data_IF_206532024356
#
_entry.id   IF_206532024356
#
_cell.length_a   1.000
_cell.length_b   1.000
_cell.length_c   1.000
_cell.angle_alpha   90.00
_cell.angle_beta   90.00
_cell.angle_gamma   90.00
#
_symmetry.space_group_name_H-M   'P 1'
#
loop_
_entity.id
_entity.type
_entity.pdbx_description
1 polymer ?
#
# COMPACT_ATOMS: atom_id res chain seq x y z
N UNK A 1 26.01 60.11 -67.31
CA UNK A 1 26.42 58.69 -66.44
C UNK A 1 25.19 58.05 -66.47
N UNK A 2 25.13 56.81 -66.82
CA UNK A 2 23.32 56.29 -66.96
C UNK A 2 22.59 55.55 -65.29
N UNK A 3 21.62 55.90 -65.25
CA UNK A 3 20.59 55.04 -64.93
C UNK A 3 20.67 53.87 -64.02
N UNK A 4 19.70 52.76 -63.59
CA UNK A 4 18.30 53.20 -62.65
C UNK A 4 18.55 52.15 -61.68
N UNK A 5 17.42 52.15 -60.43
CA UNK A 5 16.34 51.62 -59.88
C UNK A 5 16.71 49.65 -60.19
N UNK A 6 16.59 49.15 -58.79
CA UNK A 6 15.48 48.14 -58.54
C UNK A 6 16.22 47.20 -57.58
N UNK A 7 14.99 46.80 -56.45
CA UNK A 7 15.12 45.85 -55.24
C UNK A 7 15.59 44.54 -55.22
N UNK A 8 15.81 43.77 -54.35
CA UNK A 8 15.69 42.36 -53.88
C UNK A 8 15.81 42.23 -52.38
N UNK A 9 14.65 41.97 -52.04
CA UNK A 9 14.18 41.22 -50.60
C UNK A 9 15.14 40.13 -50.29
N UNK A 10 15.86 40.44 -49.35
CA UNK A 10 15.84 38.45 -48.90
C UNK A 10 16.09 38.64 -47.25
N UNK A 11 14.88 37.58 -46.99
CA UNK A 11 14.72 37.53 -45.24
C UNK A 11 15.96 36.40 -45.20
N UNK A 12 16.92 36.71 -43.99
CA UNK A 12 16.96 35.22 -43.23
C UNK A 12 16.25 35.31 -41.75
N UNK A 13 15.89 34.34 -41.05
CA UNK A 13 15.15 34.26 -40.12
C UNK A 13 15.91 34.16 -38.90
N UNK A 14 15.13 34.59 -37.78
CA UNK A 14 15.92 33.97 -36.80
C UNK A 14 16.18 32.64 -36.18
N UNK A 15 17.50 33.12 -35.20
CA UNK A 15 18.09 32.01 -34.73
C UNK A 15 17.96 32.62 -33.27
N UNK A 16 16.99 32.69 -32.39
CA UNK A 16 16.18 32.27 -31.28
C UNK A 16 16.87 31.20 -30.73
N UNK A 17 18.10 30.98 -30.12
CA UNK A 17 18.48 29.51 -29.29
C UNK A 17 17.02 29.30 -28.81
N UNK A 18 16.48 28.26 -29.18
CA UNK A 18 15.23 27.24 -28.49
C UNK A 18 16.34 26.70 -27.62
N UNK A 19 16.16 27.32 -26.44
CA UNK A 19 15.87 26.54 -24.95
C UNK A 19 14.81 25.56 -25.45
N UNK A 20 15.25 24.24 -25.83
CA UNK A 20 14.63 23.12 -25.58
C UNK A 20 14.11 23.08 -24.40
N UNK A 21 12.77 23.42 -23.58
CA UNK A 21 12.64 23.08 -22.70
C UNK A 21 12.03 21.93 -23.34
N UNK A 22 13.24 20.96 -22.49
CA UNK A 22 13.00 19.40 -21.91
C UNK A 22 11.68 19.84 -21.03
N UNK A 23 10.27 20.01 -21.20
CA UNK A 23 9.39 19.68 -20.11
C UNK A 23 9.42 18.21 -19.92
N UNK A 24 10.26 18.39 -18.60
CA UNK A 24 10.10 16.89 -18.14
C UNK A 24 8.90 16.65 -17.05
N UNK A 25 8.14 16.39 -17.96
CA UNK A 25 7.09 16.05 -17.18
C UNK A 25 7.15 15.05 -16.32
N UNK A 26 6.51 15.25 -15.32
CA UNK A 26 5.79 14.71 -14.06
C UNK A 26 6.95 13.71 -13.25
N UNK A 27 8.22 14.37 -12.70
CA UNK A 27 8.45 13.39 -11.57
C UNK A 27 7.86 14.81 -10.29
N UNK A 28 6.48 14.45 -10.06
CA UNK A 28 5.95 15.11 -8.81
C UNK A 28 4.93 14.51 -8.93
N UNK A 29 4.50 13.77 -8.02
CA UNK A 29 3.10 12.95 -7.41
C UNK A 29 3.45 11.62 -6.86
N UNK A 30 3.72 11.07 -5.63
CA UNK A 30 3.47 10.25 -5.17
C UNK A 30 2.01 9.99 -5.06
N UNK A 31 1.88 9.48 -6.32
CA UNK A 31 0.23 9.29 -6.40
C UNK A 31 -0.41 8.93 -4.86
N UNK A 32 -1.21 9.88 -4.41
CA UNK A 32 -2.04 9.50 -3.18
C UNK A 32 -2.99 9.12 -3.48
N UNK A 33 -3.72 7.69 -2.35
CA UNK A 33 -4.72 7.20 -2.58
C UNK A 33 -5.58 7.19 -1.39
N UNK A 34 -6.67 6.82 -1.30
CA UNK A 34 -7.73 6.77 -0.20
C UNK A 34 -8.80 5.28 -0.35
N UNK A 35 -8.31 4.73 0.53
CA UNK A 35 -9.68 4.00 0.47
C UNK A 35 -11.26 3.68 -0.01
N UNK A 36 -11.52 4.98 0.25
CA UNK A 36 -12.72 5.36 0.22
C UNK A 36 -13.16 5.58 -1.35
N UNK A 37 -12.54 5.96 -2.20
CA UNK A 37 -12.63 5.66 -3.41
C UNK A 37 -12.12 4.34 -4.24
N UNK A 38 -11.72 3.37 -3.63
CA UNK A 38 -11.45 1.97 -4.35
C UNK A 38 -12.44 0.99 -3.78
N UNK A 39 -12.89 0.04 -4.90
CA UNK A 39 -14.07 -0.79 -4.46
C UNK A 39 -13.13 -2.28 -4.44
N UNK A 40 -11.91 -2.60 -4.36
CA UNK A 40 -11.19 -3.76 -4.17
C UNK A 40 -9.83 -3.61 -4.11
N UNK A 41 -9.78 -3.90 -2.40
CA UNK A 41 -8.22 -3.77 -2.17
C UNK A 41 -7.73 -4.68 -0.65
N UNK A 42 -6.44 -5.00 -0.18
CA UNK A 42 -6.22 -5.21 0.90
C UNK A 42 -5.32 -4.27 1.18
N UNK A 43 -5.68 -4.22 2.84
CA UNK A 43 -4.78 -3.14 3.78
C UNK A 43 -3.90 -4.48 4.38
N UNK A 44 -2.77 -4.22 4.63
CA UNK A 44 -1.86 -5.36 5.95
C UNK A 44 -0.86 -4.92 6.76
N UNK A 45 -0.84 -4.81 8.10
CA UNK A 45 0.34 -4.29 8.60
C UNK A 45 1.03 -5.31 9.96
N UNK A 46 1.97 -5.89 10.40
CA UNK A 46 2.01 -5.45 11.69
C UNK A 46 2.07 -4.37 12.58
N UNK A 47 1.36 -4.42 13.57
CA UNK A 47 0.52 -3.43 14.95
C UNK A 47 1.69 -4.24 16.04
N UNK A 48 2.22 -3.41 16.50
CA UNK A 48 2.58 -3.74 17.89
C UNK A 48 1.78 -3.02 18.80
N UNK A 49 1.41 -3.71 20.13
CA UNK A 49 0.29 -3.20 20.54
C UNK A 49 0.76 -3.19 22.28
N UNK A 50 2.15 -3.74 22.90
CA UNK A 50 2.44 -3.66 23.96
C UNK A 50 2.65 -2.10 24.93
N UNK A 51 3.66 -1.96 24.91
CA UNK A 51 3.64 -0.77 25.33
C UNK A 51 2.75 0.98 24.91
N UNK A 52 1.87 0.42 24.32
CA UNK A 52 1.13 1.39 23.38
C UNK A 52 1.29 0.92 21.68
N UNK A 53 0.16 1.44 21.04
CA UNK A 53 0.64 1.75 19.57
C UNK A 53 1.31 1.83 18.86
N UNK A 54 2.06 0.92 18.02
CA UNK A 54 3.25 0.68 16.88
C UNK A 54 2.98 0.43 15.60
N UNK A 55 2.32 1.15 14.86
CA UNK A 55 2.90 0.67 13.32
C UNK A 55 3.81 1.13 12.44
N UNK A 56 4.92 0.46 12.19
CA UNK A 56 5.72 1.32 11.61
C UNK A 56 5.58 1.42 10.23
N UNK A 57 4.42 0.57 9.28
CA UNK A 57 4.30 1.02 7.80
C UNK A 57 2.65 0.05 8.08
N UNK A 58 1.76 0.59 7.53
CA UNK A 58 0.78 0.07 7.20
C UNK A 58 0.72 -0.03 5.43
N UNK A 59 0.54 -1.48 4.72
CA UNK A 59 0.46 -1.16 3.36
C UNK A 59 -1.08 -1.39 3.17
N UNK A 60 -1.28 -0.85 1.97
CA UNK A 60 -2.48 -1.82 0.86
C UNK A 60 -2.13 -2.00 -0.12
N UNK A 61 -2.69 -2.94 -1.09
CA UNK A 61 -2.75 -3.44 -2.40
C UNK A 61 -4.16 -3.28 -2.73
N UNK A 62 -3.77 -2.62 -4.24
CA UNK A 62 -5.01 -2.17 -5.26
C UNK A 62 -4.37 -2.22 -6.35
N UNK A 63 -5.45 -2.80 -7.75
CA UNK A 63 -5.18 -2.73 -9.18
C UNK A 63 -3.54 -2.72 -9.49
N UNK A 64 -3.00 -3.61 -9.03
CA UNK A 64 -1.55 -4.09 -9.16
C UNK A 64 -0.55 -3.14 -8.72
N UNK A 65 -0.51 -2.33 -7.45
CA UNK A 65 -0.28 -1.46 -6.91
C UNK A 65 -0.08 -1.70 -5.31
N UNK A 66 1.35 -0.84 -4.49
CA UNK A 66 1.27 -1.11 -3.28
C UNK A 66 1.54 0.30 -2.84
N UNK A 67 0.69 0.26 -1.64
CA UNK A 67 0.92 1.86 -1.44
C UNK A 67 1.31 1.48 0.56
N UNK A 68 2.21 2.91 0.84
CA UNK A 68 1.94 2.71 2.42
C UNK A 68 1.38 4.09 2.69
N UNK A 69 0.43 3.70 4.11
CA UNK A 69 -0.35 4.98 4.72
C UNK A 69 1.08 5.74 5.69
N UNK A 70 0.76 7.28 5.92
CA UNK A 70 1.43 8.22 6.16
C UNK A 70 0.49 8.61 7.31
N UNK A 71 -0.55 8.40 7.44
CA UNK A 71 -1.52 9.08 7.94
C UNK A 71 -1.30 9.35 9.76
N UNK A 72 -0.67 7.88 10.56
CA UNK A 72 -1.10 7.40 11.60
C UNK A 72 -1.63 7.56 12.36
N UNK A 73 -2.74 7.60 12.14
CA UNK A 73 -4.62 7.68 12.64
C UNK A 73 -4.47 6.48 12.93
N UNK A 74 -4.45 5.35 12.71
CA UNK A 74 -4.68 3.88 13.07
C UNK A 74 -4.68 3.75 14.57
N UNK A 75 -3.59 4.18 15.05
CA UNK A 75 -2.92 3.62 16.14
C UNK A 75 -3.96 5.13 17.77
N UNK A 76 -4.62 5.97 16.75
CA UNK A 76 -5.60 7.39 17.17
C UNK A 76 -6.84 6.60 17.33
N UNK A 77 -7.33 6.03 16.27
CA UNK A 77 -8.90 5.18 16.20
C UNK A 77 -8.38 4.24 15.00
N UNK A 78 -8.52 2.99 15.84
CA UNK A 78 -8.80 1.63 14.87
C UNK A 78 -9.99 1.20 14.49
N UNK A 79 -10.71 1.73 14.77
CA UNK A 79 -12.77 1.45 14.80
C UNK A 79 -13.02 1.88 13.19
N UNK A 80 -12.72 3.40 12.94
CA UNK A 80 -12.98 4.02 11.93
C UNK A 80 -11.87 4.21 11.32
N UNK A 81 -10.50 3.26 10.86
CA UNK A 81 -9.56 2.79 10.28
C UNK A 81 -10.00 3.73 8.89
N UNK A 82 -9.11 4.62 8.37
CA UNK A 82 -9.34 4.72 6.86
C UNK A 82 -8.05 4.99 6.32
N UNK A 83 -7.60 3.80 5.09
CA UNK A 83 -6.15 3.50 4.68
C UNK A 83 -6.24 4.96 4.04
N UNK A 84 -5.04 5.83 4.10
CA UNK A 84 -4.29 7.20 3.22
C UNK A 84 -2.79 6.98 3.00
N UNK A 85 -2.56 6.73 2.27
CA UNK A 85 -1.10 6.48 1.94
C UNK A 85 -0.64 7.03 0.27
N UNK A 86 0.59 6.53 0.00
CA UNK A 86 1.13 7.18 -1.33
C UNK A 86 1.64 5.90 -2.04
N UNK A 87 1.85 5.87 -3.42
CA UNK A 87 1.96 4.54 -4.14
C UNK A 87 3.63 4.92 -4.13
N UNK A 88 4.18 3.26 -3.58
CA UNK A 88 5.34 2.48 -3.35
C UNK A 88 5.82 2.42 -4.81
N UNK A 89 7.45 2.15 -5.18
CA UNK A 89 7.85 1.91 -6.36
C UNK A 89 7.78 0.09 -6.25
N UNK A 90 6.99 0.23 -7.93
CA UNK A 90 6.99 -1.21 -8.38
C UNK A 90 8.03 -2.51 -8.34
N UNK A 91 9.08 -2.21 -7.93
CA UNK A 91 10.04 -3.20 -7.06
C UNK A 91 9.59 -3.51 -5.86
N UNK A 92 8.91 -2.49 -5.01
CA UNK A 92 8.07 -3.59 -3.58
C UNK A 92 7.00 -4.29 -3.90
N UNK A 93 5.81 -3.28 -4.92
CA UNK A 93 4.72 -3.92 -5.28
C UNK A 93 5.38 -5.63 -5.59
N UNK A 94 6.21 -5.88 -6.19
CA UNK A 94 6.61 -7.25 -7.02
C UNK A 94 7.00 -8.31 -6.05
N UNK A 95 7.23 -7.68 -4.39
CA UNK A 95 7.53 -8.69 -3.14
C UNK A 95 5.71 -9.05 -2.90
N UNK A 96 4.88 -8.46 -3.36
CA UNK A 96 3.30 -8.50 -2.71
C UNK A 96 2.50 -9.09 -3.62
N UNK A 97 2.72 -9.17 -4.61
CA UNK A 97 2.11 -9.54 -5.60
C UNK A 97 1.30 -10.56 -5.66
N UNK A 98 1.71 -11.73 -4.77
CA UNK A 98 0.90 -12.91 -5.07
C UNK A 98 -0.16 -12.74 -3.68
N UNK A 99 0.11 -12.03 -2.81
CA UNK A 99 -0.58 -11.75 -1.32
C UNK A 99 -1.82 -11.57 -1.54
N UNK A 100 -2.41 -11.04 -2.68
CA UNK A 100 -3.62 -11.08 -3.15
C UNK A 100 -4.48 -11.96 -3.98
N UNK A 101 -3.81 -13.08 -4.41
CA UNK A 101 -3.91 -14.30 -5.14
C UNK A 101 -4.24 -15.22 -3.68
N UNK A 102 -3.35 -15.08 -3.17
CA UNK A 102 -3.17 -15.91 -2.11
C UNK A 102 -4.16 -15.32 -0.63
N UNK A 103 -4.69 -14.59 -0.66
CA UNK A 103 -5.68 -14.10 0.60
C UNK A 103 -6.64 -15.35 0.81
N UNK A 104 -6.63 -16.22 1.85
CA UNK A 104 -7.72 -17.18 2.36
C UNK A 104 -9.22 -16.66 1.98
N UNK A 105 -9.70 -17.10 1.42
CA UNK A 105 -11.28 -16.64 0.89
C UNK A 105 -12.32 -17.04 1.75
N UNK A 106 -11.89 -18.26 3.16
CA UNK A 106 -12.68 -18.72 4.27
C UNK A 106 -12.38 -17.26 4.75
N UNK A 107 -11.76 -16.68 5.24
CA UNK A 107 -11.57 -15.54 6.31
C UNK A 107 -13.04 -14.59 5.80
N UNK A 108 -13.39 -14.32 4.31
CA UNK A 108 -14.57 -13.43 4.13
C UNK A 108 -15.76 -14.20 4.54
N UNK A 109 -16.13 -15.50 4.10
CA UNK A 109 -17.26 -15.88 4.98
C UNK A 109 -17.35 -16.36 6.21
N UNK A 110 -16.09 -15.72 7.36
CA UNK A 110 -16.73 -15.89 8.77
C UNK A 110 -16.89 -15.32 9.09
N UNK A 111 -17.58 -14.93 10.50
CA UNK A 111 -18.19 -13.64 11.32
C UNK A 111 -17.48 -13.50 11.98
N UNK A 112 -16.44 -13.96 12.61
CA UNK A 112 -15.36 -13.67 13.66
C UNK A 112 -13.86 -12.44 13.21
N UNK A 113 -13.96 -11.79 13.92
CA UNK A 113 -12.87 -10.49 13.40
C UNK A 113 -11.67 -10.53 14.18
N UNK A 114 -11.70 -11.60 15.14
CA UNK A 114 -10.26 -12.12 16.05
C UNK A 114 -9.76 -13.05 15.75
N UNK A 115 -8.68 -13.02 15.79
CA UNK A 115 -8.01 -14.81 15.95
C UNK A 115 -7.13 -14.76 17.07
N UNK A 116 -6.76 -15.58 17.79
CA UNK A 116 -5.90 -16.19 19.20
C UNK A 116 -6.25 -14.16 20.31
N UNK A 117 -4.65 -14.02 20.88
CA UNK A 117 -5.18 -12.65 21.58
C UNK A 117 -3.79 -11.94 21.16
N UNK A 118 -4.39 -10.97 20.15
CA UNK A 118 -3.85 -9.51 19.79
C UNK A 118 -3.66 -9.00 20.52
N UNK A 119 -2.40 -8.39 21.22
CA UNK A 119 -1.57 -7.76 22.10
C UNK A 119 -1.50 -7.99 23.25
N UNK A 120 -1.96 -9.38 23.38
CA UNK A 120 -1.21 -10.48 24.90
C UNK A 120 0.11 -10.58 25.00
N UNK A 121 0.52 -10.49 26.02
CA UNK A 121 1.85 -10.88 26.51
C UNK A 121 2.77 -9.64 25.84
N UNK A 122 2.55 -8.35 25.58
CA UNK A 122 2.91 -7.22 24.85
C UNK A 122 3.29 -7.50 23.65
N UNK A 123 1.75 -8.63 22.38
CA UNK A 123 2.42 -8.95 21.93
C UNK A 123 1.83 -7.92 20.90
N UNK A 124 1.49 -8.01 19.45
CA UNK A 124 1.50 -7.36 18.53
C UNK A 124 0.14 -8.28 17.94
N UNK A 125 -0.68 -7.44 16.53
CA UNK A 125 -1.29 -7.96 15.88
C UNK A 125 -0.83 -8.02 14.56
N UNK A 126 -1.36 -9.10 13.43
CA UNK A 126 -1.51 -8.92 11.37
C UNK A 126 -2.81 -7.96 12.20
N UNK A 127 -2.72 -7.26 11.62
CA UNK A 127 -4.03 -6.03 11.37
C UNK A 127 -4.22 -6.26 9.74
N UNK A 128 -5.37 -6.60 9.00
CA UNK A 128 -6.21 -6.79 7.89
C UNK A 128 -7.10 -6.12 7.49
N UNK A 129 -7.51 -5.82 6.16
CA UNK A 129 -8.77 -4.68 5.94
C UNK A 129 -8.86 -5.70 4.59
N UNK A 130 -9.97 -5.69 4.30
CA UNK A 130 -10.61 -6.51 2.86
C UNK A 130 -11.42 -5.48 2.44
N UNK A 131 -11.51 -4.87 1.17
CA UNK A 131 -12.75 -4.35 0.68
C UNK A 131 -12.54 -5.29 -1.21
N UNK A 132 -13.93 -5.96 -1.10
CA UNK A 132 -14.51 -6.63 -2.46
C UNK A 132 -15.03 -5.79 -3.33
N UNK A 133 -15.43 -5.97 -4.69
CA UNK A 133 -16.22 -5.23 -5.34
C UNK A 133 -17.76 -5.36 -4.75
N UNK A 134 -18.42 -4.56 -4.52
CA UNK A 134 -20.14 -4.38 -4.14
C UNK A 134 -20.23 -5.39 -2.80
N UNK A 135 -19.26 -5.81 -2.29
CA UNK A 135 -19.03 -6.30 -0.78
C UNK A 135 -18.81 -4.91 0.86
N UNK A 136 -19.16 -5.17 1.80
CA UNK A 136 -18.69 -3.97 2.42
C UNK A 136 -17.39 -4.15 3.21
N UNK A 137 -16.67 -3.47 3.33
CA UNK A 137 -15.34 -3.74 4.37
C UNK A 137 -15.12 -4.51 5.36
N UNK A 138 -14.45 -5.31 5.61
CA UNK A 138 -14.48 -6.53 6.54
C UNK A 138 -12.78 -6.18 7.14
N UNK A 139 -12.79 -6.24 8.18
CA UNK A 139 -11.16 -6.19 8.73
C UNK A 139 -10.98 -7.45 9.81
N UNK A 140 -9.80 -7.56 10.09
CA UNK A 140 -9.67 -8.70 11.25
C UNK A 140 -8.44 -8.18 12.27
N UNK A 141 -8.54 -8.40 13.21
CA UNK A 141 -7.27 -8.50 13.92
C UNK A 141 -6.62 -10.11 15.15
N UNK A 142 -5.50 -10.15 14.23
CA UNK A 142 -4.99 -11.59 14.25
C UNK A 142 -4.10 -11.47 15.39
N UNK A 143 -3.46 -12.80 16.20
CA UNK A 143 -2.60 -12.38 17.06
C UNK A 143 -1.39 -12.78 16.52
N UNK A 144 -0.05 -11.51 16.09
CA UNK A 144 0.76 -11.62 15.55
C UNK A 144 1.79 -12.86 15.85
N UNK A 145 1.62 -13.66 16.52
CA UNK A 145 2.20 -15.07 16.96
C UNK A 145 2.03 -16.08 15.08
N UNK A 146 0.89 -15.61 14.23
CA UNK A 146 0.66 -16.70 13.10
C UNK A 146 1.84 -16.10 12.14
N UNK A 147 2.67 -14.76 12.77
CA UNK A 147 3.96 -14.56 11.26
C UNK A 147 5.22 -15.57 11.75
N UNK A 148 5.30 -16.97 12.55
CA UNK A 148 5.87 -17.51 13.08
C UNK A 148 5.81 -18.94 13.87
N UNK A 149 4.13 -18.97 14.20
CA UNK A 149 3.52 -20.74 14.57
C UNK A 149 2.39 -20.53 14.18
N UNK A 150 1.85 -21.87 14.51
CA UNK A 150 0.58 -22.33 13.83
C UNK A 150 -0.74 -22.11 15.51
N UNK A 151 -0.11 -21.67 16.28
CA UNK A 151 -1.47 -20.85 17.93
C UNK A 151 -1.10 -20.21 18.11
N UNK A 152 -1.75 -19.43 18.55
CA UNK A 152 -1.61 -18.24 19.46
C UNK A 152 -0.85 -17.73 20.69
N UNK A 153 -0.71 -17.22 21.34
CA UNK A 153 0.44 -16.89 22.36
C UNK A 153 -0.35 -18.03 23.73
N UNK A 154 -1.60 -18.43 23.67
CA UNK A 154 -1.97 -18.97 24.75
C UNK A 154 -2.10 -20.29 23.87
N UNK A 155 -1.27 -20.74 23.26
CA UNK A 155 -1.49 -22.26 22.40
C UNK A 155 -2.68 -22.68 22.06
N UNK A 156 -3.08 -21.85 21.25
CA UNK A 156 -4.57 -22.42 20.69
C UNK A 156 -4.52 -22.29 19.33
N UNK A 157 -4.63 -23.32 18.41
CA UNK A 157 -4.63 -23.36 16.84
C UNK A 157 -5.33 -22.41 16.20
N UNK A 158 -4.54 -21.77 15.19
CA UNK A 158 -5.16 -20.87 14.44
C UNK A 158 -5.67 -21.87 13.18
N UNK A 159 -6.79 -21.52 12.67
CA UNK A 159 -6.79 -22.37 11.11
C UNK A 159 -5.99 -22.52 10.28
N UNK A 160 -5.68 -23.50 9.77
CA UNK A 160 -4.47 -23.89 8.80
C UNK A 160 -4.46 -22.93 7.76
N UNK A 161 -5.09 -22.85 7.35
CA UNK A 161 -4.92 -22.04 5.97
C UNK A 161 -4.49 -20.63 6.27
N UNK A 162 -5.01 -19.70 7.64
CA UNK A 162 -4.58 -18.67 8.33
C UNK A 162 -3.33 -19.08 8.83
N UNK A 163 -2.93 -20.17 9.10
CA UNK A 163 -1.53 -19.46 10.19
C UNK A 163 -0.24 -19.72 8.73
N UNK A 164 -0.71 -20.44 7.63
CA UNK A 164 -0.09 -20.57 6.39
C UNK A 164 0.17 -19.48 5.65
N UNK A 165 -1.30 -18.62 5.56
CA UNK A 165 -1.13 -16.80 4.86
C UNK A 165 -0.16 -16.40 5.73
N UNK A 166 -0.79 -16.01 6.94
CA UNK A 166 0.11 -15.13 7.79
C UNK A 166 1.49 -15.54 8.10
N UNK A 167 2.11 -16.59 8.14
CA UNK A 167 3.57 -16.87 8.15
C UNK A 167 4.19 -16.20 6.57
N UNK A 168 3.79 -16.82 5.72
CA UNK A 168 4.28 -15.83 4.16
C UNK A 168 4.33 -14.25 4.54
N UNK A 169 2.64 -13.72 4.77
CA UNK A 169 2.57 -12.25 5.16
C UNK A 169 3.70 -11.46 5.75
N UNK A 170 3.81 -12.45 6.95
CA UNK A 170 4.84 -11.47 8.06
C UNK A 170 6.82 -11.61 7.07
N UNK A 171 6.90 -13.26 6.48
CA UNK A 171 7.76 -12.73 5.57
C UNK A 171 8.14 -11.93 4.36
N UNK A 172 6.69 -11.67 3.56
CA UNK A 172 6.31 -10.49 2.76
C UNK A 172 6.52 -9.07 3.53
N UNK A 173 5.88 -9.04 4.32
CA UNK A 173 5.72 -7.61 5.19
C UNK A 173 7.36 -7.13 5.61
N UNK A 174 8.22 -7.94 6.09
CA UNK A 174 9.69 -7.88 6.28
C UNK A 174 10.57 -7.06 5.27
N UNK A 175 9.93 -7.75 4.07
CA UNK A 175 11.31 -7.42 3.07
C UNK A 175 10.56 -5.92 2.41
N UNK A 176 9.50 -5.62 2.38
CA UNK A 176 9.11 -4.16 2.41
C UNK A 176 10.16 -3.20 2.80
N UNK A 177 10.21 -2.32 1.70
CA UNK A 177 11.47 -1.08 2.56
C UNK A 177 10.54 0.26 1.84
N UNK A 178 10.30 1.15 2.85
CA UNK A 178 9.66 2.62 3.04
C UNK A 178 11.00 3.45 3.06
N UNK A 179 11.31 3.87 1.48
CA UNK A 179 12.17 4.90 1.56
C UNK A 179 11.93 6.17 1.87
#
# INVERSE_FOLDING_TARGET
MKRLILSSVFLITLGVLACSRNEVEVLNSSQKVSAETLEDYLVFSHVGLGWGCRASAIYMINDGKLYADTSNIFCKDQEQYQFSGFKLPDSEYQKVKTVMSEYPTELSSLESRTFGCPGCADGGMLFLQRKEKGKTVKSWRIDDSIFYRETDVMNQPFPKYLSVFGQKLGTVYTSIKVK
#
